data_IF_392829585433
#
_entry.id   IF_392829585433
#
_cell.length_a   1.000
_cell.length_b   1.000
_cell.length_c   1.000
_cell.angle_alpha   90.00
_cell.angle_beta   90.00
_cell.angle_gamma   90.00
#
_symmetry.space_group_name_H-M   'P 1'
#
loop_
_entity.id
_entity.type
_entity.pdbx_description
1 polymer ?
#
# COMPACT_ATOMS: atom_id res chain seq x y z
N UNK A 1 -25.17 3.64 -49.48
CA UNK A 1 -24.78 2.95 -48.97
C UNK A 1 -24.47 2.33 -47.53
N UNK A 2 -24.12 1.00 -47.13
CA UNK A 2 -24.55 0.27 -46.14
C UNK A 2 -23.36 0.23 -44.69
N UNK A 3 -23.91 0.58 -43.29
CA UNK A 3 -23.24 1.06 -42.71
C UNK A 3 -23.49 0.25 -41.32
N UNK A 4 -22.78 -0.87 -40.98
CA UNK A 4 -23.34 -1.34 -39.43
C UNK A 4 -22.22 -0.94 -38.48
N UNK A 5 -22.99 -0.14 -37.28
CA UNK A 5 -22.51 -0.06 -36.44
C UNK A 5 -22.41 -0.97 -34.64
N UNK A 6 -21.28 -1.11 -34.73
CA UNK A 6 -20.88 -3.05 -33.43
C UNK A 6 -21.61 -2.11 -32.44
N UNK A 7 -21.41 -2.91 -31.40
CA UNK A 7 -21.66 -3.37 -29.99
C UNK A 7 -20.43 -2.00 -29.17
N UNK A 8 -20.71 -1.24 -28.96
CA UNK A 8 -19.95 -0.56 -28.23
C UNK A 8 -19.14 0.74 -28.76
N UNK A 9 -20.23 0.79 -30.09
CA UNK A 9 -19.58 2.05 -31.30
C UNK A 9 -20.81 2.64 -31.33
N UNK A 10 -20.41 4.21 -31.97
CA UNK A 10 -21.52 5.13 -32.21
C UNK A 10 -21.15 5.99 -33.39
N UNK A 11 -22.25 6.11 -34.19
CA UNK A 11 -21.78 6.69 -35.48
C UNK A 11 -22.33 7.83 -35.71
N UNK A 12 -21.67 9.22 -36.20
CA UNK A 12 -21.84 10.48 -36.92
C UNK A 12 -21.86 10.63 -38.19
N UNK A 13 -22.90 11.51 -38.85
CA UNK A 13 -22.84 11.58 -40.20
C UNK A 13 -22.83 13.19 -40.60
N UNK A 14 -21.94 13.38 -41.43
CA UNK A 14 -21.76 14.42 -42.41
C UNK A 14 -22.54 14.49 -43.83
N UNK A 15 -23.29 15.20 -43.76
CA UNK A 15 -23.72 15.46 -44.63
C UNK A 15 -23.48 16.94 -45.60
N UNK A 16 -23.18 16.06 -47.01
CA UNK A 16 -22.59 16.78 -47.64
C UNK A 16 -23.23 17.62 -48.68
N UNK A 17 -24.33 17.20 -48.99
CA UNK A 17 -25.57 18.45 -49.35
C UNK A 17 -26.65 18.73 -48.65
N UNK A 18 -26.51 18.78 -47.07
CA UNK A 18 -27.12 18.95 -46.14
C UNK A 18 -26.56 19.89 -45.42
N UNK A 19 -26.93 20.17 -44.24
CA UNK A 19 -26.69 21.01 -43.14
C UNK A 19 -24.93 20.36 -42.54
N UNK A 20 -24.40 19.84 -43.15
CA UNK A 20 -23.27 19.35 -42.74
C UNK A 20 -22.86 18.46 -42.08
N UNK A 21 -22.07 18.49 -40.63
CA UNK A 21 -22.28 17.52 -39.28
C UNK A 21 -23.08 17.43 -38.23
N UNK A 22 -24.30 16.73 -38.88
CA UNK A 22 -25.19 16.64 -37.74
C UNK A 22 -24.50 15.74 -35.82
N UNK A 23 -24.36 16.87 -35.57
CA UNK A 23 -23.78 17.26 -33.87
C UNK A 23 -25.22 16.01 -33.18
N UNK A 24 -26.05 17.02 -33.51
CA UNK A 24 -27.27 15.78 -32.28
C UNK A 24 -27.70 14.82 -32.83
N UNK A 25 -27.80 14.03 -33.76
CA UNK A 25 -27.70 12.76 -33.89
C UNK A 25 -26.72 11.69 -33.83
N UNK A 26 -26.52 11.05 -33.22
CA UNK A 26 -25.81 9.94 -32.82
C UNK A 26 -26.44 8.47 -33.12
N UNK A 27 -26.17 7.68 -34.15
CA UNK A 27 -26.63 6.76 -34.50
C UNK A 27 -25.79 5.46 -33.64
N UNK A 28 -26.62 4.61 -33.33
CA UNK A 28 -26.65 3.57 -32.54
C UNK A 28 -26.14 2.08 -33.25
N UNK A 29 -26.40 1.01 -32.17
CA UNK A 29 -25.58 0.15 -32.30
C UNK A 29 -26.97 -0.88 -34.07
N UNK A 30 -26.34 -1.52 -34.76
CA UNK A 30 -26.90 -2.01 -36.37
C UNK A 30 -26.54 -1.73 -36.93
N UNK A 31 -27.71 -1.70 -38.44
CA UNK A 31 -27.47 -1.62 -39.34
C UNK A 31 -28.33 -0.17 -40.13
N UNK A 32 -27.50 0.72 -40.60
CA UNK A 32 -27.98 1.97 -41.21
C UNK A 32 -27.68 1.99 -42.76
N UNK A 33 -28.45 2.38 -43.81
CA UNK A 33 -28.45 3.23 -44.81
C UNK A 33 -28.26 4.33 -45.02
N UNK A 34 -26.88 5.06 -45.36
CA UNK A 34 -26.72 6.15 -45.09
C UNK A 34 -26.22 7.10 -47.11
N UNK A 35 -27.23 7.90 -47.45
CA UNK A 35 -26.31 8.11 -48.52
C UNK A 35 -24.94 8.07 -49.28
N UNK A 36 -24.85 8.00 -50.40
CA UNK A 36 -23.00 7.58 -50.69
C UNK A 36 -22.48 8.63 -50.82
N UNK A 37 -22.81 9.95 -50.84
CA UNK A 37 -22.30 11.19 -51.32
C UNK A 37 -22.06 11.75 -49.47
N UNK A 38 -22.55 11.04 -48.43
CA UNK A 38 -22.44 11.39 -46.98
C UNK A 38 -20.98 10.74 -46.44
N UNK A 39 -20.39 11.21 -45.24
CA UNK A 39 -19.60 10.76 -44.70
C UNK A 39 -20.04 10.01 -43.37
N UNK A 40 -19.97 8.84 -43.12
CA UNK A 40 -20.31 8.26 -42.06
C UNK A 40 -18.51 7.61 -40.98
N UNK A 41 -18.45 8.32 -39.63
CA UNK A 41 -17.64 8.51 -39.06
C UNK A 41 -18.15 7.43 -38.05
N UNK A 42 -17.76 6.75 -37.58
CA UNK A 42 -17.56 5.43 -36.36
C UNK A 42 -16.30 5.28 -35.16
N UNK A 43 -17.42 6.14 -34.06
CA UNK A 43 -16.24 5.71 -33.20
C UNK A 43 -16.62 4.81 -32.23
N UNK A 44 -15.62 4.17 -31.37
CA UNK A 44 -15.73 3.17 -30.42
C UNK A 44 -16.36 4.34 -28.81
N UNK A 45 -17.26 3.80 -28.32
CA UNK A 45 -17.30 4.31 -27.17
C UNK A 45 -17.27 3.28 -25.55
N UNK A 46 -16.25 2.17 -26.05
CA UNK A 46 -16.22 1.68 -24.61
C UNK A 46 -14.86 2.24 -23.91
N UNK A 47 -14.96 1.53 -22.81
CA UNK A 47 -13.81 2.14 -21.58
C UNK A 47 -12.95 1.22 -22.50
N UNK A 48 -11.51 2.50 -23.24
CA UNK A 48 -10.48 2.10 -23.45
C UNK A 48 -9.20 2.43 -22.22
N UNK A 49 -8.12 1.90 -22.66
CA UNK A 49 -6.37 2.06 -22.07
C UNK A 49 -5.86 2.08 -22.97
N UNK A 50 -4.59 3.34 -22.42
CA UNK A 50 -3.70 3.61 -22.92
C UNK A 50 -2.58 4.24 -22.17
N UNK A 51 -1.52 4.04 -22.21
CA UNK A 51 -0.31 4.37 -21.59
C UNK A 51 0.41 5.85 -22.12
N UNK A 52 1.53 6.24 -20.97
CA UNK A 52 2.22 7.67 -21.06
C UNK A 52 3.17 7.10 -20.50
N UNK A 53 4.08 7.48 -20.95
CA UNK A 53 5.87 7.05 -20.35
C UNK A 53 6.32 8.70 -20.78
N UNK A 54 6.58 9.75 -19.53
CA UNK A 54 7.02 11.35 -19.58
C UNK A 54 8.17 10.97 -18.63
N UNK A 55 9.18 12.28 -19.13
CA UNK A 55 9.87 12.38 -18.10
C UNK A 55 9.82 13.85 -17.35
N UNK A 56 9.71 14.23 -16.49
CA UNK A 56 8.95 15.14 -15.35
C UNK A 56 9.98 15.77 -14.38
N UNK A 57 10.03 16.69 -14.10
CA UNK A 57 10.84 17.36 -12.99
C UNK A 57 9.86 17.21 -11.58
N UNK A 58 10.69 16.78 -10.56
CA UNK A 58 10.19 17.02 -8.75
C UNK A 58 10.60 18.30 -8.51
N UNK A 59 9.72 18.80 -7.51
CA UNK A 59 10.03 19.90 -6.53
C UNK A 59 11.30 20.06 -6.26
N UNK A 60 12.16 19.27 -6.28
CA UNK A 60 13.79 20.17 -6.16
C UNK A 60 14.52 19.91 -7.49
N UNK A 61 13.81 19.80 -8.56
CA UNK A 61 14.51 20.22 -10.13
C UNK A 61 15.08 18.87 -10.34
N UNK A 62 14.68 17.58 -9.90
CA UNK A 62 15.37 16.21 -10.01
C UNK A 62 14.29 15.70 -11.24
N UNK A 63 14.70 15.21 -12.50
CA UNK A 63 14.14 14.60 -14.02
C UNK A 63 13.49 13.23 -13.01
N UNK A 64 12.56 12.69 -12.75
CA UNK A 64 11.79 11.25 -12.94
C UNK A 64 11.41 10.98 -14.21
N UNK A 65 11.17 9.54 -14.19
CA UNK A 65 10.47 8.82 -15.03
C UNK A 65 9.39 8.18 -14.66
N UNK A 66 8.18 8.88 -15.50
CA UNK A 66 6.55 8.00 -14.72
C UNK A 66 5.92 7.29 -16.23
N UNK A 67 5.63 5.96 -15.69
CA UNK A 67 4.75 5.34 -16.64
C UNK A 67 3.32 5.45 -15.79
N UNK A 68 2.41 6.20 -16.91
CA UNK A 68 1.25 6.32 -16.25
C UNK A 68 0.25 5.20 -17.13
N UNK A 69 -0.97 4.96 -16.66
CA UNK A 69 -1.78 4.07 -17.25
C UNK A 69 -3.16 5.01 -17.30
N UNK A 70 -3.94 5.09 -18.12
CA UNK A 70 -5.04 6.11 -18.12
C UNK A 70 -6.54 5.28 -19.05
N UNK A 71 -7.78 5.80 -18.38
CA UNK A 71 -8.25 4.72 -18.93
C UNK A 71 -9.39 6.24 -19.67
N UNK A 72 -10.30 6.15 -20.33
CA UNK A 72 -11.05 6.94 -21.28
C UNK A 72 -12.03 6.21 -21.88
N UNK A 73 -13.20 7.51 -22.02
CA UNK A 73 -14.04 6.79 -23.32
C UNK A 73 -14.56 8.09 -23.69
N UNK A 74 -15.05 8.27 -25.07
CA UNK A 74 -16.25 9.47 -25.48
C UNK A 74 -17.10 9.22 -24.32
N UNK A 75 -17.92 10.27 -24.69
CA UNK A 75 -19.20 10.58 -24.24
C UNK A 75 -20.39 10.22 -24.96
N UNK A 76 -20.62 8.85 -24.74
CA UNK A 76 -22.08 8.53 -25.82
C UNK A 76 -22.94 9.06 -26.45
N UNK A 77 -23.54 9.85 -25.79
CA UNK A 77 -24.54 11.54 -26.57
C UNK A 77 -23.93 12.11 -26.95
N UNK A 78 -22.70 12.64 -27.16
CA UNK A 78 -22.21 13.89 -27.33
C UNK A 78 -21.01 13.99 -28.66
N UNK A 79 -20.72 12.19 -29.14
CA UNK A 79 -20.05 12.08 -29.95
C UNK A 79 -19.79 13.00 -31.21
N UNK A 80 -21.11 13.43 -31.44
CA UNK A 80 -20.97 14.26 -32.64
C UNK A 80 -20.60 15.93 -32.28
N UNK A 81 -20.56 16.67 -31.01
CA UNK A 81 -19.67 17.59 -30.67
C UNK A 81 -18.48 17.15 -30.48
N UNK A 82 -18.31 15.92 -29.91
CA UNK A 82 -16.89 15.49 -30.36
C UNK A 82 -15.93 15.73 -31.34
N UNK A 83 -16.64 15.28 -32.52
CA UNK A 83 -16.21 14.98 -33.60
C UNK A 83 -16.23 16.25 -33.84
N UNK A 84 -17.02 17.35 -34.00
CA UNK A 84 -16.80 18.78 -34.27
C UNK A 84 -15.91 19.82 -33.93
N UNK A 85 -15.92 19.19 -32.31
CA UNK A 85 -14.43 20.05 -32.19
C UNK A 85 -12.91 19.53 -31.80
N UNK A 86 -12.90 18.18 -32.37
CA UNK A 86 -11.42 17.73 -31.98
C UNK A 86 -11.40 16.57 -33.70
N UNK A 87 -12.73 16.08 -33.58
CA UNK A 87 -12.26 14.70 -34.65
C UNK A 87 -12.12 13.36 -33.77
N UNK A 88 -11.11 12.78 -35.04
CA UNK A 88 -11.43 10.90 -34.49
C UNK A 88 -10.37 10.85 -33.34
N UNK A 89 -8.85 12.16 -33.85
CA UNK A 89 -7.46 11.94 -32.98
C UNK A 89 -7.52 12.67 -31.36
N UNK A 90 -9.12 12.93 -30.65
CA UNK A 90 -9.13 13.10 -29.90
C UNK A 90 -8.03 12.57 -28.65
N UNK A 91 -7.19 11.24 -28.42
CA UNK A 91 -6.42 11.00 -27.83
C UNK A 91 -5.15 11.47 -27.79
N UNK A 92 -4.57 11.63 -29.32
CA UNK A 92 -3.53 12.49 -29.49
C UNK A 92 -3.64 13.99 -29.58
N UNK A 93 -4.38 14.54 -29.81
CA UNK A 93 -4.64 16.12 -30.00
C UNK A 93 -5.14 16.41 -28.18
N UNK A 94 -6.09 16.02 -27.47
CA UNK A 94 -6.35 16.88 -26.25
C UNK A 94 -5.74 15.55 -25.21
N UNK A 95 -6.29 14.17 -24.89
CA UNK A 95 -6.08 13.38 -23.92
C UNK A 95 -4.67 13.29 -23.66
N UNK A 96 -3.67 13.06 -23.95
CA UNK A 96 -2.30 12.66 -23.83
C UNK A 96 -1.55 14.21 -23.56
N UNK A 97 -1.55 15.66 -24.45
CA UNK A 97 -1.31 16.93 -24.30
C UNK A 97 -1.51 16.91 -22.64
N UNK A 98 -3.24 16.81 -22.44
CA UNK A 98 -3.47 16.92 -21.55
C UNK A 98 -2.88 16.99 -19.91
N UNK A 99 -3.02 15.25 -19.85
CA UNK A 99 -2.31 14.33 -19.21
C UNK A 99 -0.79 14.85 -18.64
N UNK A 100 -0.05 14.76 -19.74
CA UNK A 100 1.20 15.21 -19.93
C UNK A 100 1.30 16.60 -19.08
N UNK A 101 0.44 17.83 -19.32
CA UNK A 101 0.62 19.18 -18.79
C UNK A 101 0.28 19.02 -17.48
N UNK A 102 -1.43 18.35 -17.24
CA UNK A 102 -1.57 18.32 -15.58
C UNK A 102 0.01 16.95 -14.89
N UNK A 103 0.16 16.07 -15.19
CA UNK A 103 1.03 15.61 -14.55
C UNK A 103 2.42 16.44 -14.36
N UNK A 104 2.75 17.08 -15.20
CA UNK A 104 4.10 18.07 -15.03
C UNK A 104 4.19 18.62 -13.81
N UNK A 105 2.36 19.22 -14.03
CA UNK A 105 2.36 20.73 -13.03
C UNK A 105 1.94 19.60 -11.48
N UNK A 106 1.43 18.99 -11.47
CA UNK A 106 1.24 18.03 -10.00
C UNK A 106 2.42 17.70 -9.88
N UNK A 107 3.19 16.51 -10.32
CA UNK A 107 4.65 15.99 -10.18
C UNK A 107 5.89 17.36 -9.57
N UNK A 108 5.20 18.47 -10.33
CA UNK A 108 6.34 19.59 -9.79
C UNK A 108 6.46 19.85 -8.43
N UNK A 109 5.41 19.75 -7.71
CA UNK A 109 5.02 19.72 -6.19
C UNK A 109 5.24 19.08 -5.41
N UNK A 110 6.11 18.04 -5.48
CA UNK A 110 6.43 17.06 -4.68
C UNK A 110 7.66 16.65 -4.75
N UNK A 111 7.92 16.28 -3.61
CA UNK A 111 9.60 15.63 -3.90
C UNK A 111 9.74 13.55 -4.53
N UNK A 112 10.57 13.80 -4.70
CA UNK A 112 10.68 12.09 -5.81
C UNK A 112 10.72 10.83 -4.41
N UNK A 113 11.04 11.46 -2.74
CA UNK A 113 10.69 10.19 -1.88
C UNK A 113 9.44 10.21 -1.62
N UNK A 114 8.18 11.13 -2.03
CA UNK A 114 6.93 11.48 -1.94
C UNK A 114 5.87 10.46 -2.80
N UNK A 115 7.12 10.37 -3.77
CA UNK A 115 6.25 10.21 -5.13
C UNK A 115 6.18 8.24 -4.88
N UNK A 116 7.87 7.96 -4.43
CA UNK A 116 7.98 6.51 -4.40
C UNK A 116 7.13 5.91 -2.81
N UNK A 117 7.30 6.37 -2.07
CA UNK A 117 6.31 5.85 -0.82
C UNK A 117 4.87 6.16 -0.39
N UNK A 118 4.63 7.39 0.14
CA UNK A 118 3.56 7.76 0.43
C UNK A 118 2.19 8.23 0.11
N UNK A 119 2.79 9.34 -0.57
CA UNK A 119 2.09 10.49 -1.59
C UNK A 119 1.10 9.80 -2.73
N UNK A 120 1.83 8.58 -3.49
CA UNK A 120 1.36 8.37 -4.59
C UNK A 120 -0.48 8.20 -5.31
N UNK A 121 -0.80 7.72 -4.06
CA UNK A 121 -2.63 8.03 -4.00
C UNK A 121 -2.85 9.09 -4.60
N UNK A 122 -2.49 10.04 -3.40
CA UNK A 122 -2.93 11.28 -3.14
C UNK A 122 -2.86 12.24 -5.11
N UNK A 123 -1.40 11.96 -5.21
CA UNK A 123 -0.77 12.46 -6.94
C UNK A 123 -1.80 12.08 -8.03
N UNK A 124 -2.16 10.59 -7.59
CA UNK A 124 -2.98 10.07 -8.60
C UNK A 124 -4.02 11.10 -8.79
N UNK A 125 -4.80 10.74 -7.73
CA UNK A 125 -6.26 11.45 -7.09
C UNK A 125 -6.45 12.68 -7.75
N UNK A 126 -5.17 13.96 -7.67
CA UNK A 126 -5.03 15.05 -8.20
C UNK A 126 -5.08 15.21 -9.58
N UNK A 127 -4.28 14.62 -9.93
CA UNK A 127 -4.00 14.43 -11.88
C UNK A 127 -5.37 14.23 -12.04
N UNK A 128 -5.78 13.08 -11.55
CA UNK A 128 -7.39 12.42 -12.08
C UNK A 128 -8.22 13.70 -12.14
N UNK A 129 -8.30 14.65 -11.20
CA UNK A 129 -9.56 15.50 -11.25
C UNK A 129 -9.26 16.56 -11.90
N UNK A 130 -7.89 16.97 -11.86
CA UNK A 130 -7.79 18.09 -12.88
C UNK A 130 -7.98 17.53 -14.07
N UNK A 131 -7.42 16.75 -14.59
CA UNK A 131 -7.60 16.06 -16.09
C UNK A 131 -8.88 15.80 -16.60
N UNK A 132 -9.38 15.21 -15.41
CA UNK A 132 -11.03 15.18 -15.98
C UNK A 132 -11.95 15.96 -16.03
N UNK A 133 -11.65 16.98 -15.00
CA UNK A 133 -12.45 18.34 -15.42
C UNK A 133 -11.93 19.25 -16.96
N UNK A 134 -10.98 18.85 -17.36
CA UNK A 134 -10.29 19.73 -18.64
C UNK A 134 -10.84 18.90 -19.39
N UNK A 135 -10.75 17.67 -19.67
CA UNK A 135 -11.39 16.39 -20.92
C UNK A 135 -12.56 16.69 -20.49
N UNK A 136 -13.53 17.03 -19.50
CA UNK A 136 -15.09 16.80 -19.38
C UNK A 136 -15.41 17.82 -20.32
N UNK A 137 -14.98 19.01 -20.29
CA UNK A 137 -15.37 20.45 -21.85
C UNK A 137 -15.22 19.54 -22.95
N UNK A 138 -14.98 18.55 -23.56
CA UNK A 138 -14.39 18.50 -24.73
C UNK A 138 -15.44 16.96 -25.47
N UNK A 139 -16.53 16.47 -24.20
CA UNK A 139 -17.32 14.96 -24.45
C UNK A 139 -16.16 14.19 -24.60
N UNK A 140 -15.19 14.01 -23.12
CA UNK A 140 -14.60 13.09 -22.89
C UNK A 140 -14.61 12.89 -21.49
N UNK A 141 -14.89 11.29 -20.92
CA UNK A 141 -15.03 10.76 -19.91
C UNK A 141 -13.86 10.25 -19.28
N UNK A 142 -13.23 10.73 -18.33
CA UNK A 142 -12.08 9.96 -17.79
C UNK A 142 -12.74 8.76 -17.02
N UNK A 143 -11.82 7.38 -16.50
CA UNK A 143 -11.92 6.97 -15.68
C UNK A 143 -11.21 6.56 -14.95
N UNK A 144 -10.11 6.24 -15.28
CA UNK A 144 -8.97 6.86 -14.10
C UNK A 144 -7.56 6.77 -15.00
N UNK A 145 -6.73 7.27 -14.03
CA UNK A 145 -5.77 7.77 -13.78
C UNK A 145 -4.77 6.63 -13.05
N UNK A 146 -3.90 6.16 -13.33
CA UNK A 146 -2.61 5.32 -12.44
C UNK A 146 -1.41 5.45 -12.85
N UNK A 147 -0.96 5.67 -11.83
CA UNK A 147 0.93 5.66 -12.09
C UNK A 147 1.15 4.25 -11.57
N UNK A 148 1.67 3.33 -13.07
CA UNK A 148 2.09 2.50 -13.30
C UNK A 148 3.58 2.19 -12.58
N UNK A 149 4.98 3.16 -13.10
CA UNK A 149 5.90 3.10 -12.32
C UNK A 149 6.61 4.57 -11.90
N UNK A 150 7.01 4.54 -11.07
CA UNK A 150 8.27 6.00 -10.73
C UNK A 150 9.31 5.14 -10.89
N UNK A 151 10.98 5.80 -12.15
CA UNK A 151 11.84 5.18 -12.25
C UNK A 151 12.60 6.34 -11.85
N UNK A 152 12.98 6.40 -10.82
CA UNK A 152 14.45 7.54 -10.59
C UNK A 152 15.70 7.35 -10.59
N UNK A 153 16.49 8.35 -10.81
CA UNK A 153 18.09 7.80 -10.78
C UNK A 153 18.65 7.15 -10.06
N UNK A 154 19.57 6.22 -10.66
CA UNK A 154 19.98 5.32 -9.41
C UNK A 154 20.89 5.70 -8.04
N UNK A 155 21.76 6.75 -8.46
CA UNK A 155 22.40 7.51 -7.21
C UNK A 155 20.85 7.78 -6.18
N UNK A 156 19.63 8.55 -6.74
CA UNK A 156 19.10 8.90 -5.66
C UNK A 156 18.07 8.11 -5.38
N UNK A 157 17.87 6.74 -6.14
CA UNK A 157 17.23 5.32 -5.65
C UNK A 157 18.12 4.71 -4.15
N UNK A 158 19.33 4.86 -4.55
CA UNK A 158 20.30 4.35 -3.37
C UNK A 158 20.64 5.00 -2.14
N UNK A 159 20.26 6.97 -2.53
CA UNK A 159 20.53 7.58 -1.46
C UNK A 159 19.18 7.51 -0.10
N UNK A 160 18.08 7.03 -1.30
CA UNK A 160 16.71 7.13 -0.55
C UNK A 160 16.73 5.66 0.23
N UNK A 161 16.86 4.74 -0.55
CA UNK A 161 16.88 3.35 0.28
C UNK A 161 17.64 3.32 1.41
N UNK A 162 19.12 4.16 1.05
CA UNK A 162 19.89 4.00 2.64
C UNK A 162 18.61 5.09 3.50
N UNK A 163 18.41 6.01 3.58
CA UNK A 163 17.60 6.78 4.33
C UNK A 163 16.69 6.03 4.87
N UNK A 164 15.64 5.23 4.55
CA UNK A 164 14.59 4.33 4.72
C UNK A 164 15.15 3.68 5.55
N UNK A 165 16.44 3.03 5.51
CA UNK A 165 16.96 2.05 6.40
C UNK A 165 17.03 2.46 7.21
N UNK A 166 17.80 3.54 7.26
CA UNK A 166 18.40 4.38 8.81
C UNK A 166 17.20 4.48 9.63
N UNK A 167 16.38 5.27 8.90
CA UNK A 167 14.87 5.40 9.80
C UNK A 167 14.53 4.47 10.11
N UNK A 168 14.07 3.00 9.33
CA UNK A 168 14.04 2.10 10.06
C UNK A 168 15.00 1.50 11.46
N UNK A 169 16.21 1.45 11.27
CA UNK A 169 17.01 0.97 12.20
C UNK A 169 16.66 2.01 13.79
N UNK A 170 16.65 3.28 12.97
CA UNK A 170 16.85 4.17 14.33
C UNK A 170 15.62 3.97 15.24
N UNK A 171 14.24 3.51 14.37
CA UNK A 171 13.15 2.86 15.05
C UNK A 171 13.20 1.59 16.19
N UNK A 172 13.87 0.56 15.41
CA UNK A 172 14.33 -0.75 16.01
C UNK A 172 15.09 -0.45 17.33
N UNK A 173 16.01 0.83 17.44
CA UNK A 173 16.58 0.83 18.29
C UNK A 173 15.67 1.34 19.72
N UNK A 174 14.27 2.55 19.23
CA UNK A 174 13.66 3.03 19.96
C UNK A 174 12.88 1.90 20.35
N UNK A 175 12.42 0.63 19.80
CA UNK A 175 11.90 -0.34 20.25
C UNK A 175 12.29 -1.06 21.30
N UNK A 176 13.53 -1.22 21.02
CA UNK A 176 14.47 -2.33 21.73
C UNK A 176 14.93 -1.79 23.10
N UNK A 177 15.22 -0.31 23.06
CA UNK A 177 15.15 0.73 24.56
C UNK A 177 13.38 0.66 25.59
N UNK A 178 13.26 0.58 24.57
CA UNK A 178 11.39 0.26 25.30
C UNK A 178 11.08 -0.61 25.75
N UNK A 179 11.77 -1.91 25.19
CA UNK A 179 11.49 -3.26 25.52
C UNK A 179 12.61 -3.88 26.61
N UNK A 180 13.69 -3.09 26.90
CA UNK A 180 14.61 -3.21 28.02
C UNK A 180 13.91 -2.09 29.46
N UNK A 181 13.64 -0.90 29.04
CA UNK A 181 12.94 -0.50 30.01
C UNK A 181 11.96 -1.30 30.62
N UNK A 182 11.29 -1.70 29.86
CA UNK A 182 9.70 -2.89 30.58
C UNK A 182 10.25 -4.33 31.32
N UNK A 183 11.49 -4.28 30.73
CA UNK A 183 12.06 -5.82 31.20
C UNK A 183 12.70 -5.48 32.45
N UNK A 184 13.48 -4.13 32.27
CA UNK A 184 14.11 -3.73 33.73
C UNK A 184 12.68 -3.75 34.60
N UNK A 185 11.54 -2.83 34.71
CA UNK A 185 10.39 -3.11 35.53
C UNK A 185 10.13 -4.43 35.94
N UNK A 186 9.81 -5.30 35.00
CA UNK A 186 9.49 -6.39 35.66
C UNK A 186 10.26 -7.00 36.34
N UNK A 187 11.53 -7.06 36.03
CA UNK A 187 12.45 -7.73 36.95
C UNK A 187 12.81 -7.27 38.07
N UNK A 188 12.22 -5.82 38.30
CA UNK A 188 11.81 -5.53 39.78
C UNK A 188 10.82 -5.24 40.80
N UNK A 189 9.63 -5.46 39.72
CA UNK A 189 8.73 -6.27 40.29
C UNK A 189 8.91 -7.63 41.12
N UNK A 190 8.92 -7.99 40.31
CA UNK A 190 9.62 -9.77 40.82
C UNK A 190 10.38 -9.55 41.62
N UNK A 191 11.82 -8.87 41.88
CA UNK A 191 12.45 -8.84 42.91
C UNK A 191 11.93 -8.66 44.78
N UNK A 192 10.79 -7.55 44.25
CA UNK A 192 9.91 -6.67 45.14
C UNK A 192 9.12 -8.24 45.41
N UNK A 193 8.67 -8.65 44.81
CA UNK A 193 7.65 -9.77 44.86
C UNK A 193 8.28 -11.24 45.82
N UNK A 194 9.70 -11.50 45.67
CA UNK A 194 10.42 -12.12 45.72
C UNK A 194 10.68 -11.70 47.35
N UNK A 195 11.19 -10.69 47.36
CA UNK A 195 11.43 -9.71 48.60
C UNK A 195 10.20 -9.94 49.70
N UNK A 196 8.98 -9.67 49.40
CA UNK A 196 8.01 -9.53 50.18
C UNK A 196 7.29 -11.10 50.32
N UNK A 197 7.55 -12.20 49.51
CA UNK A 197 7.38 -13.64 50.01
C UNK A 197 8.09 -14.05 50.73
N UNK A 198 9.95 -13.63 50.91
CA UNK A 198 11.07 -13.92 51.87
C UNK A 198 10.47 -13.56 52.95
N UNK A 199 9.81 -12.30 52.89
CA UNK A 199 9.30 -11.51 54.29
C UNK A 199 8.16 -12.37 55.35
N UNK A 200 7.28 -12.58 54.39
CA UNK A 200 6.57 -13.33 54.85
C UNK A 200 6.37 -14.61 55.42
N UNK A 201 7.47 -15.63 54.45
CA UNK A 201 7.80 -16.77 54.60
C UNK A 201 8.97 -17.28 55.97
N UNK A 202 9.86 -15.99 56.34
CA UNK A 202 10.74 -15.98 57.79
C UNK A 202 9.59 -15.40 58.67
N UNK A 203 8.77 -14.85 58.44
CA UNK A 203 7.81 -14.64 59.86
C UNK A 203 6.78 -15.99 60.10
N UNK A 204 7.00 -16.96 59.21
CA UNK A 204 5.65 -18.06 59.60
C UNK A 204 6.86 -19.24 59.19
N UNK A 205 8.09 -19.25 59.38
CA UNK A 205 8.85 -20.53 59.45
C UNK A 205 9.53 -20.55 60.81
N UNK A 206 8.80 -21.25 61.97
CA UNK A 206 9.69 -21.81 62.98
C UNK A 206 10.37 -22.76 63.33
N UNK A 207 11.67 -23.11 63.66
CA UNK A 207 12.12 -24.20 63.61
C UNK A 207 12.07 -25.42 64.06
N UNK A 208 10.39 -25.35 64.72
CA UNK A 208 9.26 -26.48 64.88
C UNK A 208 9.16 -27.03 63.29
N UNK A 209 8.55 -25.53 62.74
CA UNK A 209 7.61 -26.35 61.41
C UNK A 209 9.20 -26.60 60.03
N UNK A 210 10.47 -25.82 60.27
CA UNK A 210 11.18 -27.00 59.59
C UNK A 210 11.72 -28.19 60.03
N UNK A 211 11.63 -28.75 61.26
CA UNK A 211 11.76 -29.92 61.72
C UNK A 211 10.47 -30.60 60.97
N UNK A 212 8.95 -30.01 61.54
CA UNK A 212 8.44 -31.49 60.60
C UNK A 212 8.31 -31.07 59.32
N UNK A 213 8.63 -30.20 58.49
CA UNK A 213 8.37 -30.24 57.02
C UNK A 213 9.57 -31.28 56.47
N UNK A 214 11.10 -31.43 57.33
CA UNK A 214 12.26 -31.96 57.03
C UNK A 214 11.48 -33.91 57.22
N UNK A 215 11.02 -33.83 58.37
CA UNK A 215 10.21 -35.11 58.59
C UNK A 215 9.44 -36.00 57.43
N UNK A 216 8.53 -35.06 57.03
CA UNK A 216 7.45 -35.09 55.85
C UNK A 216 8.39 -35.13 54.80
N UNK A 217 9.42 -34.58 54.14
CA UNK A 217 10.22 -34.93 53.12
C UNK A 217 11.05 -35.94 53.35
N UNK A 218 11.13 -36.81 54.50
CA UNK A 218 11.89 -37.47 54.20
C UNK A 218 10.93 -38.99 54.43
N UNK A 219 9.71 -38.74 55.13
CA UNK A 219 8.57 -39.75 55.11
C UNK A 219 8.58 -40.20 53.18
N UNK A 220 7.77 -38.89 52.57
CA UNK A 220 8.12 -38.64 51.42
C UNK A 220 9.13 -39.58 49.96
N UNK A 221 10.29 -39.65 50.61
CA UNK A 221 11.70 -40.08 49.97
C UNK A 221 11.52 -41.39 50.28
N UNK A 222 11.14 -42.00 51.49
CA UNK A 222 10.66 -43.30 51.69
C UNK A 222 9.86 -44.46 50.93
N UNK A 223 8.84 -43.57 50.37
CA UNK A 223 7.86 -44.39 49.81
C UNK A 223 7.99 -44.42 48.17
N UNK A 224 9.40 -43.45 47.77
CA UNK A 224 9.59 -43.73 46.36
C UNK A 224 10.27 -44.51 46.14
N UNK A 225 10.13 -45.46 44.92
CA UNK A 225 10.31 -46.63 44.45
C UNK A 225 11.78 -46.61 43.65
N UNK A 226 12.45 -45.50 43.77
CA UNK A 226 13.80 -45.22 43.29
C UNK A 226 14.76 -45.24 44.64
N UNK A 227 15.51 -46.09 44.31
CA UNK A 227 16.51 -46.67 45.49
C UNK A 227 17.42 -45.11 45.29
N UNK A 228 17.65 -44.12 45.73
CA UNK A 228 18.87 -42.83 45.97
C UNK A 228 19.08 -42.92 47.25
N UNK A 229 19.88 -42.95 47.57
CA UNK A 229 20.88 -42.73 48.97
C UNK A 229 20.98 -41.67 49.34
N UNK A 230 19.90 -40.67 50.00
CA UNK A 230 20.26 -39.24 51.00
C UNK A 230 20.99 -39.18 52.11
N UNK A 231 22.34 -38.93 52.04
CA UNK A 231 23.04 -38.63 52.79
C UNK A 231 22.69 -37.00 53.68
N UNK A 232 21.81 -36.94 54.73
CA UNK A 232 21.44 -36.05 54.89
C UNK A 232 22.47 -35.79 56.47
N UNK A 233 23.57 -34.68 55.81
CA UNK A 233 24.58 -34.50 56.98
C UNK A 233 23.88 -33.45 58.20
N UNK A 234 24.06 -33.81 59.24
CA UNK A 234 23.98 -32.72 60.16
C UNK A 234 25.29 -31.36 60.46
N UNK A 235 25.15 -30.71 59.65
CA UNK A 235 26.33 -29.46 59.39
C UNK A 235 25.30 -28.26 59.95
N UNK A 236 26.14 -27.39 60.15
CA UNK A 236 25.37 -25.75 61.10
C UNK A 236 24.94 -25.60 59.56
N UNK A 237 24.49 -25.41 58.82
CA UNK A 237 24.32 -24.57 57.84
C UNK A 237 23.07 -25.63 56.74
N UNK A 238 22.99 -27.04 57.43
CA UNK A 238 21.76 -27.69 56.55
C UNK A 238 21.20 -28.25 55.51
N UNK A 239 22.41 -28.16 54.47
CA UNK A 239 22.23 -28.14 53.30
C UNK A 239 22.26 -29.91 52.89
N UNK A 240 21.55 -30.49 52.41
CA UNK A 240 21.31 -32.30 51.61
C UNK A 240 22.02 -32.17 50.99
N UNK A 241 23.20 -32.88 50.87
CA UNK A 241 23.77 -33.42 49.43
C UNK A 241 23.48 -34.48 49.00
N UNK A 242 22.93 -34.19 47.58
CA UNK A 242 21.92 -35.10 47.10
C UNK A 242 23.42 -36.36 46.17
N UNK A 243 23.85 -37.14 46.43
CA UNK A 243 24.51 -38.18 45.82
C UNK A 243 23.78 -38.97 44.81
N UNK A 244 23.88 -38.79 43.41
CA UNK A 244 23.18 -39.58 42.38
C UNK A 244 24.09 -40.70 42.18
N UNK A 245 24.01 -41.54 42.49
CA UNK A 245 24.49 -42.96 41.49
C UNK A 245 24.39 -43.29 40.08
N UNK A 246 25.07 -43.24 38.74
CA UNK A 246 25.21 -43.09 37.77
C UNK A 246 24.75 -44.45 37.44
N UNK A 247 23.92 -45.41 36.56
CA UNK A 247 23.56 -45.93 35.58
C UNK A 247 23.39 -46.01 34.79
#
# INVERSE_FOLDING_TARGET
>A
MFYTVGSGEKGVIFERFGDGLVKEKVFGQGFHFIAPWNNFYIYNVKIQEDYEEMEVLSKNGLSIKLDLSFRYTPEMTQVGYLHDLVGKDYLESIIRPEIRSVTREVIGEYLPEELYSTKRVEVEEKIFEITSKAVADKYILLDAILIRDVTLPKTLQIAIENKLKFEQEALEYEFKILKEEKEKERKKIEAEGISEFQKIVNRTITPQLLRWKGVEATQELSKSPNSKIIVIGNGENGLPIILGGDN
#
